data_IF_623174682486
#
_entry.id   IF_623174682486
#
_cell.length_a   1.000
_cell.length_b   1.000
_cell.length_c   1.000
_cell.angle_alpha   90.00
_cell.angle_beta   90.00
_cell.angle_gamma   90.00
#
_symmetry.space_group_name_H-M   'P 1'
#
loop_
_entity.id
_entity.type
_entity.pdbx_description
1 polymer ?
#
# COMPACT_ATOMS: atom_id res chain seq x y z
N UNK A 1 -11.95 -14.61 3.61
CA UNK A 1 -12.11 -13.17 3.08
C UNK A 1 -11.31 -13.21 1.31
N UNK A 2 -12.90 -12.97 0.19
CA UNK A 2 -12.54 -13.42 -0.87
C UNK A 2 -11.50 -12.66 -1.68
N UNK A 3 -10.65 -12.29 -2.08
CA UNK A 3 -9.41 -11.81 -3.25
C UNK A 3 -9.30 -12.06 -4.53
N UNK A 4 -9.03 -10.62 -5.21
CA UNK A 4 -8.74 -10.94 -6.78
C UNK A 4 -6.86 -10.65 -6.91
N UNK A 5 -6.48 -11.41 -7.00
CA UNK A 5 -5.01 -11.39 -7.21
C UNK A 5 -5.23 -10.48 -9.05
N UNK A 6 -4.39 -9.73 -9.55
CA UNK A 6 -4.47 -8.93 -10.63
C UNK A 6 -2.98 -8.31 -11.15
N UNK A 7 -2.53 -8.97 -12.36
CA UNK A 7 -1.23 -9.15 -12.94
C UNK A 7 -1.56 -8.28 -14.27
N UNK A 8 -0.79 -7.03 -14.90
CA UNK A 8 -0.65 -6.44 -16.16
C UNK A 8 0.22 -7.17 -17.48
N UNK A 9 -0.36 -7.44 -18.14
CA UNK A 9 0.62 -8.06 -19.20
C UNK A 9 1.78 -6.74 -19.76
N UNK A 10 1.33 -5.66 -19.47
CA UNK A 10 2.32 -4.58 -20.12
C UNK A 10 3.26 -4.11 -19.00
N UNK A 11 3.51 -4.89 -17.40
CA UNK A 11 4.82 -4.67 -16.65
C UNK A 11 5.16 -6.09 -16.14
N UNK A 12 6.44 -5.40 -16.60
CA UNK A 12 7.25 -6.62 -16.81
C UNK A 12 7.71 -7.45 -14.91
N UNK A 13 7.76 -6.82 -13.80
CA UNK A 13 7.64 -6.96 -12.08
C UNK A 13 6.31 -8.26 -12.36
N UNK A 14 5.35 -7.42 -12.65
CA UNK A 14 3.77 -8.04 -12.58
C UNK A 14 3.85 -9.47 -13.43
N UNK A 15 4.74 -9.69 -14.62
CA UNK A 15 4.64 -10.75 -15.20
C UNK A 15 5.59 -11.67 -14.78
N UNK A 16 6.44 -11.22 -14.15
CA UNK A 16 7.55 -12.16 -12.76
C UNK A 16 6.97 -12.55 -11.35
N UNK A 17 6.13 -11.52 -11.09
CA UNK A 17 5.45 -11.73 -9.30
C UNK A 17 4.20 -12.87 -9.92
N UNK A 18 3.55 -12.69 -11.70
CA UNK A 18 2.31 -13.94 -11.79
C UNK A 18 3.16 -15.15 -11.89
N UNK A 19 4.23 -15.34 -12.52
CA UNK A 19 4.08 -16.87 -12.59
C UNK A 19 5.00 -17.35 -10.91
N UNK A 20 5.53 -16.28 -10.08
CA UNK A 20 5.53 -17.28 -8.83
C UNK A 20 4.48 -17.41 -7.94
N UNK A 21 3.56 -16.49 -8.55
CA UNK A 21 2.11 -16.76 -7.27
C UNK A 21 1.33 -17.66 -8.17
N UNK A 22 1.35 -18.09 -9.38
CA UNK A 22 1.18 -19.11 -10.07
C UNK A 22 1.65 -20.77 -9.76
N UNK A 23 2.71 -20.27 -9.25
CA UNK A 23 3.55 -21.67 -9.15
C UNK A 23 2.80 -22.35 -7.64
N UNK A 24 2.47 -21.06 -6.94
CA UNK A 24 2.33 -21.85 -5.31
C UNK A 24 0.61 -22.01 -5.18
N UNK A 25 0.05 -21.94 -6.72
CA UNK A 25 -1.25 -22.66 -7.22
C UNK A 25 -2.36 -21.73 -7.23
N UNK A 26 -2.23 -20.24 -6.96
CA UNK A 26 -3.39 -19.15 -6.84
C UNK A 26 -3.41 -18.30 -8.20
N UNK A 27 -4.71 -18.43 -8.44
CA UNK A 27 -5.60 -18.09 -9.45
C UNK A 27 -4.94 -16.38 -9.76
N UNK A 28 -4.41 -15.84 -11.10
CA UNK A 28 -4.36 -14.52 -11.20
C UNK A 28 -4.98 -13.90 -12.59
N UNK A 29 -5.50 -12.74 -12.17
CA UNK A 29 -6.69 -11.88 -12.93
C UNK A 29 -5.69 -11.18 -14.24
N UNK A 30 -5.71 -11.78 -15.23
CA UNK A 30 -5.08 -10.78 -16.05
C UNK A 30 -5.46 -9.69 -16.89
N UNK A 31 -4.94 -8.37 -17.16
CA UNK A 31 -5.38 -7.16 -17.90
C UNK A 31 -3.96 -6.64 -18.96
N UNK A 32 -4.70 -6.14 -20.18
CA UNK A 32 -3.59 -5.72 -21.14
C UNK A 32 -3.56 -4.48 -20.96
N UNK A 33 -3.37 -3.95 -19.61
CA UNK A 33 -3.32 -2.40 -19.86
C UNK A 33 -2.38 -2.17 -18.40
N UNK A 34 -2.02 -1.31 -18.17
CA UNK A 34 -1.16 -0.14 -16.89
C UNK A 34 -2.65 -0.81 -15.67
N UNK A 35 -2.10 -1.25 -14.42
CA UNK A 35 -2.92 -1.37 -13.77
C UNK A 35 -3.66 -0.02 -12.96
N UNK A 36 -3.00 0.96 -12.87
CA UNK A 36 -3.11 2.26 -12.74
C UNK A 36 -4.07 3.06 -13.69
N UNK A 37 -4.30 2.50 -14.70
CA UNK A 37 -5.62 2.85 -15.60
C UNK A 37 -6.53 2.13 -16.02
N UNK A 38 -7.01 1.20 -14.46
CA UNK A 38 -8.21 0.58 -14.95
C UNK A 38 -9.12 0.97 -14.41
N UNK A 39 -10.62 0.65 -14.14
CA UNK A 39 -11.81 0.85 -13.46
C UNK A 39 -11.98 -0.04 -12.78
N UNK A 40 -12.90 0.03 -11.88
CA UNK A 40 -13.96 -1.01 -10.98
C UNK A 40 -14.70 -1.99 -12.07
N UNK A 41 -15.38 -1.21 -12.95
CA UNK A 41 -16.29 -2.32 -13.48
C UNK A 41 -15.36 -3.59 -14.76
N UNK A 42 -14.04 -3.16 -14.50
CA UNK A 42 -13.28 -4.19 -15.58
C UNK A 42 -12.76 -5.64 -14.63
N UNK A 43 -13.14 -5.25 -13.36
CA UNK A 43 -12.73 -6.56 -12.53
C UNK A 43 -13.92 -7.38 -11.94
N UNK A 44 -13.94 -8.21 -11.73
CA UNK A 44 -14.78 -9.68 -10.99
C UNK A 44 -15.37 -8.84 -9.73
N UNK A 45 -16.36 -8.66 -8.97
CA UNK A 45 -16.81 -8.66 -7.36
C UNK A 45 -14.98 -9.17 -6.91
N UNK A 46 -14.80 -8.11 -5.79
CA UNK A 46 -14.26 -9.70 -4.79
C UNK A 46 -14.07 -8.77 -3.69
N UNK A 47 -13.91 -9.40 -2.28
CA UNK A 47 -13.84 -8.51 -1.01
C UNK A 47 -12.23 -7.72 -1.25
N UNK A 48 -11.29 -7.96 -1.86
CA UNK A 48 -10.21 -7.40 -1.95
C UNK A 48 -9.29 -7.33 -3.31
N UNK A 49 -8.96 -6.51 -3.91
CA UNK A 49 -7.80 -6.09 -5.20
C UNK A 49 -6.33 -6.04 -4.54
N UNK A 50 -5.60 -6.96 -4.99
CA UNK A 50 -4.19 -7.02 -4.98
C UNK A 50 -3.79 -6.92 -6.33
N UNK A 51 -2.90 -5.74 -6.76
CA UNK A 51 -2.13 -5.78 -7.60
C UNK A 51 -0.84 -6.02 -7.47
N UNK A 52 0.00 -6.78 -8.40
CA UNK A 52 1.38 -6.76 -8.53
C UNK A 52 1.70 -6.47 -9.53
N UNK A 53 2.47 -5.05 -9.23
CA UNK A 53 2.97 -4.52 -10.29
C UNK A 53 4.66 -4.27 -9.83
N UNK A 54 5.08 -2.89 -10.78
CA UNK A 54 6.04 -2.56 -10.28
C UNK A 54 6.02 -0.94 -9.84
N UNK A 55 7.27 -1.04 -9.02
CA UNK A 55 7.32 0.76 -8.92
C UNK A 55 8.80 1.20 -9.42
N UNK A 56 8.71 2.29 -9.90
CA UNK A 56 9.27 2.74 -10.51
C UNK A 56 9.44 4.12 -9.90
N UNK A 57 11.13 4.45 -9.52
CA UNK A 57 11.71 5.99 -8.81
C UNK A 57 13.01 6.15 -9.87
N UNK A 58 13.46 7.48 -9.91
CA UNK A 58 14.37 8.08 -10.41
C UNK A 58 15.28 7.71 -9.34
N UNK A 59 15.50 7.26 -8.55
CA UNK A 59 16.41 6.69 -7.23
C UNK A 59 17.51 5.37 -7.96
N UNK A 60 16.41 5.08 -8.42
CA UNK A 60 16.64 3.44 -9.01
C UNK A 60 16.85 2.65 -7.78
N UNK A 61 16.77 2.83 -6.14
CA UNK A 61 17.08 2.06 -5.12
C UNK A 61 15.88 0.79 -5.30
N UNK A 62 16.69 -0.59 -5.01
CA UNK A 62 16.00 -1.51 -4.66
C UNK A 62 14.84 -1.73 -3.67
N UNK A 63 13.74 -1.55 -3.85
CA UNK A 63 12.57 -1.65 -2.98
C UNK A 63 11.42 -2.82 -3.14
N UNK A 64 11.11 -2.90 -1.52
CA UNK A 64 9.87 -4.03 -2.13
C UNK A 64 8.96 -3.35 -1.37
N UNK A 65 7.58 -3.11 -1.68
CA UNK A 65 6.76 -2.14 -1.21
C UNK A 65 5.29 -2.38 -1.37
N UNK A 66 4.26 -1.92 -0.20
CA UNK A 66 2.94 -2.06 -0.34
C UNK A 66 2.48 -0.50 -0.41
N UNK A 67 1.01 -0.61 -0.95
CA UNK A 67 0.33 0.67 -0.56
C UNK A 67 -1.26 0.78 -1.26
N UNK A 68 -2.38 1.46 -0.76
CA UNK A 68 -2.90 1.51 -1.73
C UNK A 68 -3.19 2.63 -2.28
N UNK A 69 -4.01 2.25 -3.55
CA UNK A 69 -3.73 3.36 -4.62
C UNK A 69 -5.13 4.74 -4.14
N UNK A 70 -4.94 5.57 -4.30
CA UNK A 70 -5.48 6.91 -4.07
C UNK A 70 -4.85 8.31 -4.85
N UNK A 71 -5.63 9.48 -5.05
CA UNK A 71 -5.61 10.20 -5.86
C UNK A 71 -5.46 11.40 -4.62
N UNK A 72 -4.85 11.92 -3.81
CA UNK A 72 -5.01 12.94 -2.36
C UNK A 72 -5.09 14.40 -2.85
N UNK A 73 -5.06 14.52 -4.27
CA UNK A 73 -5.27 16.31 -5.19
C UNK A 73 -6.02 15.92 -6.28
N UNK A 74 -6.43 16.84 -7.20
CA UNK A 74 -6.95 17.01 -8.47
C UNK A 74 -5.68 16.44 -9.16
N UNK A 75 -4.63 16.23 -9.42
CA UNK A 75 -3.55 15.40 -10.08
C UNK A 75 -4.43 13.92 -10.26
N UNK A 76 -4.64 13.71 -10.97
CA UNK A 76 -4.60 12.26 -11.21
C UNK A 76 -4.07 11.41 -13.00
N UNK A 77 -3.16 12.06 -13.34
CA UNK A 77 -2.16 12.00 -14.08
C UNK A 77 -1.46 10.37 -14.30
N UNK A 78 -1.55 9.40 -13.26
CA UNK A 78 -1.40 8.20 -13.39
C UNK A 78 -2.41 7.28 -13.41
N UNK A 79 -3.82 8.06 -13.69
CA UNK A 79 -5.45 7.53 -13.36
C UNK A 79 -5.85 7.51 -12.44
N UNK A 80 -6.90 6.97 -12.62
CA UNK A 80 -7.85 7.17 -11.45
C UNK A 80 -9.24 8.69 -11.56
N UNK A 81 -9.77 9.09 -10.18
CA UNK A 81 -10.36 9.83 -10.24
C UNK A 81 -9.49 11.41 -9.29
N UNK A 82 -10.03 12.55 -9.49
CA UNK A 82 -9.27 13.64 -8.62
C UNK A 82 -9.94 13.61 -7.53
N UNK A 83 -8.96 13.73 -6.54
CA UNK A 83 -9.84 13.69 -5.18
C UNK A 83 -10.42 12.08 -4.38
N UNK A 84 -9.96 10.87 -5.02
CA UNK A 84 -10.55 10.05 -4.53
C UNK A 84 -9.41 8.51 -4.16
N UNK A 85 -9.82 8.68 -3.21
CA UNK A 85 -8.86 6.90 -2.61
C UNK A 85 -10.00 5.59 -2.47
N UNK A 86 -9.11 4.65 -3.18
CA UNK A 86 -9.74 3.14 -2.55
C UNK A 86 -9.99 2.92 -1.22
N UNK A 87 -10.37 1.88 -0.92
CA UNK A 87 -11.10 1.52 0.10
C UNK A 87 -9.36 0.44 0.68
N UNK A 88 -9.47 0.51 2.21
CA UNK A 88 -7.83 0.00 2.44
C UNK A 88 -8.31 -0.93 3.39
N UNK A 89 -7.46 -2.05 3.86
CA UNK A 89 -6.92 -2.78 4.77
C UNK A 89 -5.99 -2.62 5.23
N UNK A 90 -5.59 -1.99 6.74
CA UNK A 90 -4.91 -1.71 6.73
C UNK A 90 -3.88 -3.11 7.86
N UNK A 91 -4.53 -4.18 8.24
CA UNK A 91 -4.29 -5.60 8.54
C UNK A 91 -3.58 -6.14 7.23
N UNK A 92 -4.11 -5.93 5.99
CA UNK A 92 -3.51 -6.86 4.79
C UNK A 92 -1.75 -5.81 4.77
N UNK A 93 -2.07 -4.60 4.74
CA UNK A 93 -0.58 -3.75 4.14
C UNK A 93 0.26 -3.82 5.56
N UNK A 94 -0.04 -3.96 6.20
CA UNK A 94 1.32 -4.56 7.42
C UNK A 94 1.74 -5.52 7.74
N UNK A 95 0.79 -7.04 7.53
CA UNK A 95 1.50 -7.82 7.43
C UNK A 95 2.23 -8.36 6.18
N UNK A 96 1.70 -7.89 5.06
CA UNK A 96 2.39 -7.84 3.53
C UNK A 96 3.54 -6.86 3.98
N UNK A 97 3.86 -5.98 4.49
CA UNK A 97 5.21 -5.78 4.76
C UNK A 97 5.98 -6.31 5.62
N UNK A 98 5.36 -6.43 6.95
CA UNK A 98 6.36 -7.62 7.42
C UNK A 98 7.09 -8.83 7.07
N UNK A 99 5.64 -9.49 6.64
CA UNK A 99 6.50 -10.83 5.50
C UNK A 99 7.55 -10.59 4.81
N UNK A 100 6.98 -9.36 3.57
CA UNK A 100 8.44 -8.38 3.07
C UNK A 100 9.81 -8.93 3.98
N UNK A 101 9.54 -7.87 4.97
CA UNK A 101 10.47 -8.23 5.78
C UNK A 101 10.95 -9.22 5.84
N UNK A 102 10.38 -10.02 6.77
CA UNK A 102 10.48 -11.57 7.15
C UNK A 102 11.63 -12.17 5.96
N UNK A 103 11.17 -12.05 4.49
CA UNK A 103 11.95 -13.21 3.71
C UNK A 103 13.00 -12.50 2.98
N UNK A 104 12.75 -11.08 3.12
CA UNK A 104 13.86 -10.29 2.56
C UNK A 104 15.31 -10.41 3.07
N UNK A 105 14.87 -10.26 4.80
CA UNK A 105 16.12 -10.59 5.79
C UNK A 105 16.35 -12.20 6.36
N UNK A 106 16.13 -13.02 4.94
CA UNK A 106 16.61 -14.47 5.38
C UNK A 106 18.38 -14.35 4.48
N UNK A 107 19.24 -14.85 4.72
CA UNK A 107 20.66 -15.49 4.45
C UNK A 107 20.77 -15.13 2.95
N UNK A 108 20.15 -16.15 2.06
CA UNK A 108 19.87 -16.28 0.89
C UNK A 108 19.48 -15.13 -0.31
N UNK A 109 18.83 -14.31 0.33
CA UNK A 109 18.16 -12.95 0.16
C UNK A 109 18.82 -11.83 0.71
N UNK A 110 19.67 -11.90 1.91
CA UNK A 110 20.36 -10.53 2.56
C UNK A 110 21.18 -9.67 1.20
N UNK A 111 21.97 -10.32 0.03
CA UNK A 111 23.02 -9.97 -0.62
C UNK A 111 22.14 -9.19 -1.95
N UNK A 112 20.43 -9.88 -1.77
CA UNK A 112 19.81 -8.80 -2.88
C UNK A 112 19.73 -6.99 -2.49
N UNK A 113 19.66 -6.94 -1.50
CA UNK A 113 19.98 -5.32 -0.95
C UNK A 113 18.74 -4.21 -1.13
N UNK A 114 17.80 -5.24 -1.24
CA UNK A 114 16.53 -4.48 -0.96
C UNK A 114 15.73 -4.29 0.25
N UNK A 115 15.35 -2.76 0.41
CA UNK A 115 14.73 -1.90 0.94
C UNK A 115 13.11 -2.12 1.59
N UNK A 116 12.78 -2.56 2.44
CA UNK A 116 11.10 -2.48 2.83
C UNK A 116 10.42 -1.54 3.25
N UNK A 117 9.53 -1.20 2.41
CA UNK A 117 8.85 0.26 3.13
C UNK A 117 7.35 0.40 2.88
N UNK A 118 6.53 0.96 3.53
CA UNK A 118 4.79 1.35 2.34
C UNK A 118 5.38 2.63 1.63
N UNK A 119 4.44 2.29 0.56
CA UNK A 119 4.41 3.84 0.12
C UNK A 119 2.92 4.48 0.43
N UNK A 120 3.33 5.83 0.29
CA UNK A 120 2.40 6.66 0.47
C UNK A 120 0.77 6.34 -0.45
N UNK A 121 -0.35 7.12 -0.18
CA UNK A 121 -1.42 7.25 -1.37
C UNK A 121 -0.80 7.61 -2.86
N UNK A 122 -1.11 7.33 -4.03
CA UNK A 122 -0.91 7.88 -5.22
C UNK A 122 -1.50 7.05 -5.88
N UNK A 123 -1.33 7.39 -7.07
CA UNK A 123 -2.19 6.94 -8.81
C UNK A 123 -3.22 5.80 -8.31
N UNK A 124 -4.01 5.68 -9.58
CA UNK A 124 -5.36 4.80 -9.97
C UNK A 124 -4.91 3.36 -9.54
N UNK A 125 -5.63 2.70 -9.85
CA UNK A 125 -7.70 3.18 -9.41
C UNK A 125 -8.31 3.38 -8.27
N UNK A 126 -9.05 4.29 -8.67
CA UNK A 126 -9.34 4.80 -7.14
C UNK A 126 -11.05 4.35 -6.57
N UNK A 127 -12.03 4.12 -7.70
CA UNK A 127 -12.96 3.81 -7.75
C UNK A 127 -13.41 2.00 -7.44
N UNK A 128 -12.86 1.60 -6.99
CA UNK A 128 -12.87 0.61 -6.44
C UNK A 128 -14.23 0.72 -5.14
N UNK A 129 -14.26 -0.46 -5.24
CA UNK A 129 -15.28 -0.89 -4.21
C UNK A 129 -15.02 -1.69 -2.48
N UNK A 130 -14.16 -2.27 -2.80
CA UNK A 130 -12.86 -3.07 -1.88
C UNK A 130 -12.47 -3.00 -1.66
N UNK A 131 -11.49 -2.83 -0.28
CA UNK A 131 -10.13 -2.46 0.45
C UNK A 131 -8.85 -3.05 -1.35
N UNK A 132 -8.24 -2.60 -1.75
CA UNK A 132 -7.16 -2.61 -2.24
C UNK A 132 -5.08 -2.54 -1.86
N UNK A 133 -4.94 -3.10 -2.70
CA UNK A 133 -3.26 -2.62 -2.40
C UNK A 133 -2.73 -2.89 -3.74
N UNK A 134 -1.35 -2.26 -4.05
CA UNK A 134 -0.29 -2.54 -4.88
C UNK A 134 0.71 -3.11 -3.78
N UNK A 135 1.14 -4.29 -4.71
CA UNK A 135 2.41 -4.79 -3.91
C UNK A 135 3.21 -4.72 -5.28
N UNK A 136 4.57 -4.33 -4.64
CA UNK A 136 5.55 -3.95 -5.75
C UNK A 136 7.29 -4.31 -5.67
N UNK A 137 7.81 -4.49 -6.88
CA UNK A 137 9.13 -4.55 -6.79
C UNK A 137 9.45 -3.41 -7.71
N UNK A 138 10.28 -2.32 -7.04
CA UNK A 138 11.04 -1.31 -7.11
C UNK A 138 12.66 -1.48 -7.70
N UNK A 139 13.17 -0.56 -7.76
CA UNK A 139 13.01 0.76 -8.70
C UNK A 139 12.81 0.69 -10.27
N UNK A 140 13.84 -0.14 -10.49
CA UNK A 140 14.20 -0.51 -12.05
C UNK A 140 13.76 -1.31 -12.52
N UNK A 141 13.79 -1.77 -13.79
CA UNK A 141 13.86 -2.82 -14.80
C UNK A 141 14.80 -4.16 -14.39
N UNK A 142 16.15 -3.56 -14.08
CA UNK A 142 17.48 -4.54 -13.27
C UNK A 142 16.60 -5.43 -12.01
N UNK A 143 16.08 -4.42 -11.35
CA UNK A 143 14.78 -5.22 -9.93
C UNK A 143 13.83 -6.01 -10.37
N UNK A 144 13.02 -5.51 -11.63
CA UNK A 144 11.78 -6.21 -11.82
C UNK A 144 11.62 -7.77 -12.30
N UNK A 145 13.20 -7.97 -12.61
CA UNK A 145 13.19 -8.69 -13.35
C UNK A 145 13.82 -10.04 -12.12
N UNK A 146 13.98 -9.51 -11.40
CA UNK A 146 14.82 -10.31 -10.38
C UNK A 146 13.65 -11.83 -9.59
N UNK A 147 14.08 -13.07 -10.40
CA UNK A 147 12.82 -13.79 -9.69
C UNK A 147 12.83 -14.00 -8.46
N UNK A 148 14.39 -13.78 -7.65
CA UNK A 148 14.07 -13.75 -5.96
C UNK A 148 13.61 -12.61 -5.55
N UNK A 149 12.91 -11.81 -6.00
CA UNK A 149 12.63 -10.60 -5.25
C UNK A 149 10.79 -11.04 -5.74
N UNK A 150 10.68 -11.21 -6.90
CA UNK A 150 9.71 -12.00 -6.79
C UNK A 150 8.83 -13.42 -5.73
N UNK A 151 9.88 -13.95 -5.57
CA UNK A 151 9.73 -15.16 -4.34
C UNK A 151 9.60 -14.54 -3.65
N UNK A 152 10.16 -13.50 -2.87
CA UNK A 152 10.32 -12.86 -1.59
C UNK A 152 8.84 -12.60 -1.42
N UNK A 153 8.52 -12.00 -2.37
CA UNK A 153 7.00 -10.79 -2.27
C UNK A 153 5.61 -12.37 -2.61
N UNK A 154 6.36 -12.91 -3.01
CA UNK A 154 5.17 -14.43 -3.49
C UNK A 154 4.48 -15.43 -2.35
N UNK A 155 6.00 -15.95 -1.57
CA UNK A 155 5.73 -16.21 -0.05
C UNK A 155 5.18 -15.07 0.68
N UNK A 156 5.54 -13.95 1.04
CA UNK A 156 5.00 -12.83 1.76
C UNK A 156 3.28 -12.27 1.43
N UNK A 157 3.15 -12.69 0.21
CA UNK A 157 1.55 -12.84 -0.19
C UNK A 157 0.86 -13.82 0.35
N UNK A 158 1.51 -15.18 0.30
CA UNK A 158 0.81 -16.07 0.68
C UNK A 158 0.42 -16.36 2.21
N UNK A 159 1.78 -15.80 2.58
CA UNK A 159 1.69 -15.82 4.56
C UNK A 159 0.83 -14.97 4.74
N UNK A 160 0.56 -13.74 3.91
CA UNK A 160 -0.39 -12.82 4.39
C UNK A 160 -1.87 -13.39 4.09
N UNK A 161 -1.95 -13.47 3.35
CA UNK A 161 -3.32 -14.65 2.86
C UNK A 161 -3.90 -15.36 3.49
N UNK A 162 -3.29 -16.37 4.15
CA UNK A 162 -3.57 -17.33 4.87
C UNK A 162 -3.24 -16.57 5.98
N UNK A 163 -3.04 -16.27 6.96
CA UNK A 163 -2.67 -15.55 8.24
C UNK A 163 -4.24 -14.29 8.26
N UNK A 164 -4.95 -13.79 7.24
CA UNK A 164 -5.96 -12.82 7.26
C UNK A 164 -7.00 -14.29 7.01
N UNK A 165 -7.41 -14.97 6.09
CA UNK A 165 -8.23 -16.10 6.13
C UNK A 165 -8.22 -16.90 7.11
N UNK A 166 -7.38 -17.15 8.15
CA UNK A 166 -7.45 -18.35 9.06
C UNK A 166 -7.47 -17.20 10.64
N UNK A 167 -7.94 -15.84 10.74
CA UNK A 167 -7.58 -15.11 11.83
C UNK A 167 -6.15 -15.37 12.54
N UNK A 168 -5.34 -15.94 11.78
CA UNK A 168 -3.97 -15.78 12.31
C UNK A 168 -3.09 -14.75 12.75
N UNK A 169 -3.94 -13.38 13.26
CA UNK A 169 -2.68 -12.59 13.42
C UNK A 169 -3.65 -11.68 14.88
N UNK A 170 -2.17 -10.47 15.27
CA UNK A 170 -3.14 -10.30 17.07
C UNK A 170 -3.49 -9.11 17.02
N UNK A 171 -4.13 -8.83 17.47
CA UNK A 171 -5.28 -7.58 17.90
C UNK A 171 -4.48 -6.47 18.13
N UNK A 172 -4.39 -5.67 17.67
CA UNK A 172 -3.45 -4.35 17.64
C UNK A 172 -3.88 -3.08 17.03
N UNK A 173 -3.55 -1.85 17.32
CA UNK A 173 -4.53 -0.35 17.06
C UNK A 173 -4.33 -0.22 15.65
N UNK A 174 -5.28 -0.27 15.13
CA UNK A 174 -5.22 0.68 12.94
C UNK A 174 -4.89 1.88 13.18
N UNK A 175 -4.23 2.08 12.36
CA UNK A 175 -3.74 3.91 12.23
C UNK A 175 -3.61 4.29 11.02
N UNK A 176 -3.92 5.64 10.72
CA UNK A 176 -3.79 6.54 9.38
C UNK A 176 -2.41 7.24 9.93
N UNK A 177 -1.78 7.19 8.73
CA UNK A 177 -0.78 8.06 9.33
C UNK A 177 -0.41 9.10 8.19
N UNK A 178 -0.09 10.22 8.73
CA UNK A 178 -0.41 11.87 8.01
C UNK A 178 1.09 12.34 8.19
N UNK A 179 1.27 12.63 6.92
CA UNK A 179 2.80 13.17 6.87
C UNK A 179 4.09 12.49 6.64
N UNK A 180 5.70 12.92 6.37
CA UNK A 180 6.51 12.37 5.88
C UNK A 180 6.82 12.22 4.63
N UNK A 181 7.70 11.66 4.36
CA UNK A 181 8.13 11.27 2.66
C UNK A 181 7.28 10.31 1.74
N UNK A 182 7.52 10.03 0.62
CA UNK A 182 6.67 8.73 -0.20
C UNK A 182 6.80 7.36 0.60
N UNK A 183 8.06 7.19 0.84
CA UNK A 183 8.49 6.24 1.45
C UNK A 183 7.88 5.78 3.00
N UNK A 184 7.41 6.89 4.00
CA UNK A 184 6.72 6.73 4.90
C UNK A 184 7.69 5.92 6.27
N UNK A 185 8.78 6.31 6.50
CA UNK A 185 9.86 5.84 7.39
C UNK A 185 9.52 5.69 8.52
N UNK A 186 8.67 5.81 8.82
CA UNK A 186 8.27 6.43 10.54
C UNK A 186 7.27 5.09 10.75
N UNK A 187 5.81 5.34 9.54
CA UNK A 187 5.37 4.39 9.81
C UNK A 187 5.52 3.10 9.16
N UNK A 188 6.30 3.11 8.59
CA UNK A 188 7.20 1.56 8.50
C UNK A 188 7.56 1.12 9.61
N UNK A 189 8.45 2.39 9.93
CA UNK A 189 8.74 1.60 11.06
C UNK A 189 8.17 0.94 12.61
N UNK A 190 7.24 2.07 12.44
CA UNK A 190 5.84 1.33 13.68
C UNK A 190 5.19 -0.19 13.52
N UNK A 191 4.60 -0.32 11.94
CA UNK A 191 4.39 -1.34 11.24
C UNK A 191 5.30 -2.69 11.46
N UNK A 192 6.49 -2.58 11.09
CA UNK A 192 7.68 -3.34 11.91
C UNK A 192 8.13 -3.86 12.75
N UNK A 193 8.01 -2.77 13.94
CA UNK A 193 8.40 -3.13 15.44
C UNK A 193 6.73 -3.46 16.01
N UNK A 194 5.54 -4.07 15.18
CA UNK A 194 4.48 -4.80 15.40
C UNK A 194 3.65 -3.68 16.11
N UNK A 195 4.01 -2.49 16.51
CA UNK A 195 3.51 -1.15 17.53
C UNK A 195 1.85 -1.28 16.76
N UNK A 196 1.74 -1.59 15.56
CA UNK A 196 0.09 -0.61 14.69
C UNK A 196 0.38 -1.77 13.56
N UNK A 197 -1.18 -1.77 13.08
CA UNK A 197 -1.90 -1.83 11.53
C UNK A 197 -1.97 -0.47 11.10
N UNK A 198 -0.68 -0.44 10.14
CA UNK A 198 -0.88 1.16 9.52
C UNK A 198 -1.59 1.21 8.18
N UNK A 199 -2.29 1.93 8.14
CA UNK A 199 -3.70 2.06 6.81
C UNK A 199 -3.30 2.84 5.40
N UNK A 200 -3.88 3.54 5.49
CA UNK A 200 -3.45 4.64 4.42
C UNK A 200 -2.52 5.84 5.48
N UNK A 201 -1.96 6.38 4.44
CA UNK A 201 -0.32 7.02 4.67
C UNK A 201 -0.45 8.20 3.67
N UNK A 202 -0.43 9.52 4.17
CA UNK A 202 -0.31 11.07 3.33
C UNK A 202 0.98 11.35 3.49
N UNK A 203 1.40 11.66 2.28
CA UNK A 203 3.08 12.80 1.96
C UNK A 203 2.54 14.08 2.59
N UNK A 204 4.14 14.55 3.36
CA UNK A 204 4.31 16.34 3.88
C UNK A 204 3.83 17.04 2.21
N UNK A 205 4.24 16.57 0.92
CA UNK A 205 3.73 17.30 0.49
C UNK A 205 1.85 17.49 -0.57
N UNK A 206 1.37 16.92 -0.01
CA UNK A 206 0.07 16.53 -0.31
C UNK A 206 -0.68 17.69 0.48
N UNK A 207 -1.80 18.48 -0.26
CA UNK A 207 -2.58 19.43 0.18
C UNK A 207 -4.21 18.72 0.45
N UNK A 208 -4.75 18.17 1.69
CA UNK A 208 -5.18 17.29 2.04
C UNK A 208 -6.72 18.38 1.78
N UNK A 209 -7.66 18.45 1.04
CA UNK A 209 -9.06 18.92 0.82
C UNK A 209 -9.67 18.11 2.62
N UNK A 210 -11.16 18.15 2.75
CA UNK A 210 -11.90 18.24 3.61
C UNK A 210 -12.41 17.05 2.91
N UNK A 211 -13.14 16.73 1.88
CA UNK A 211 -13.14 15.87 0.85
C UNK A 211 -12.56 14.86 1.17
N UNK A 212 -10.94 14.56 0.86
CA UNK A 212 -10.16 13.54 1.45
C UNK A 212 -9.71 13.52 2.82
N UNK A 213 -9.61 13.88 3.47
CA UNK A 213 -10.02 14.08 5.18
C UNK A 213 -11.32 12.99 5.44
N UNK A 214 -12.72 13.36 4.86
CA UNK A 214 -13.47 12.48 5.19
C UNK A 214 -13.10 11.03 4.37
N UNK A 215 -12.74 11.23 3.67
CA UNK A 215 -12.03 9.56 2.81
C UNK A 215 -11.34 8.92 3.71
N UNK A 216 -10.35 9.42 4.10
CA UNK A 216 -9.73 8.79 4.99
C UNK A 216 -10.16 7.77 6.09
N UNK A 217 -11.38 8.52 6.83
CA UNK A 217 -11.91 8.49 7.97
C UNK A 217 -12.74 7.63 7.46
N UNK A 218 -13.37 7.08 6.58
CA UNK A 218 -15.02 6.62 6.20
C UNK A 218 -14.42 5.33 5.34
N UNK A 219 -13.51 5.35 5.02
CA UNK A 219 -13.00 3.90 3.82
C UNK A 219 -11.51 3.11 3.94
N UNK A 220 -11.60 3.31 5.88
CA UNK A 220 -10.56 2.50 6.42
C UNK A 220 -11.63 2.20 8.00
N UNK A 221 -11.31 0.71 8.57
CA UNK A 221 -11.19 1.15 9.85
C UNK A 221 -9.74 1.66 10.78
N UNK A 222 -9.92 2.77 11.98
CA UNK A 222 -9.01 2.84 12.60
C UNK A 222 -9.35 3.44 13.59
N UNK A 223 -8.14 3.55 14.71
CA UNK A 223 -8.74 3.42 15.80
C UNK A 223 -8.01 5.13 15.91
N UNK A 224 -7.11 5.29 16.02
CA UNK A 224 -6.44 6.84 15.77
C UNK A 224 -5.70 7.22 14.55
N UNK A 225 -5.48 9.18 14.55
CA UNK A 225 -4.48 9.64 13.70
C UNK A 225 -3.45 9.78 14.18
N UNK A 226 -2.24 9.05 13.38
CA UNK A 226 -0.83 9.06 13.94
C UNK A 226 -0.09 10.66 12.58
N UNK A 227 0.18 11.56 13.63
CA UNK A 227 0.35 12.57 12.92
C UNK A 227 1.91 13.05 12.82
N UNK A 228 2.78 12.73 11.97
CA UNK A 228 4.32 12.96 11.85
C UNK A 228 4.66 14.46 12.31
N UNK A 229 4.81 14.81 13.24
CA UNK A 229 4.33 16.34 13.23
C UNK A 229 5.93 17.11 12.94
N UNK A 230 6.80 16.53 13.02
CA UNK A 230 8.33 17.04 11.77
C UNK A 230 8.09 16.68 10.43
N UNK A 231 7.60 15.96 9.97
CA UNK A 231 6.59 15.56 8.49
C UNK A 231 5.60 16.04 7.97
N UNK A 232 5.19 17.37 8.62
CA UNK A 232 4.18 18.34 7.81
C UNK A 232 4.08 19.83 8.26
N UNK A 233 4.05 20.66 6.98
CA UNK A 233 3.76 21.89 6.96
C UNK A 233 3.36 22.27 8.09
N UNK A 234 3.39 23.41 9.20
CA UNK A 234 2.92 24.42 10.00
C UNK A 234 1.53 24.63 10.23
N UNK A 235 0.97 25.17 8.94
CA UNK A 235 -0.45 25.54 8.39
C UNK A 235 -1.30 24.21 8.37
N UNK A 236 -0.81 23.19 7.92
CA UNK A 236 -1.46 22.11 7.48
C UNK A 236 -1.68 21.02 8.68
N UNK A 237 -0.78 21.33 9.36
CA UNK A 237 -1.04 20.66 10.92
C UNK A 237 -1.96 21.30 11.39
N UNK A 238 -1.84 22.32 11.21
CA UNK A 238 -3.77 23.27 12.44
C UNK A 238 -4.91 22.88 11.54
N UNK A 239 -4.58 22.86 10.64
CA UNK A 239 -5.63 22.38 9.52
C UNK A 239 -6.55 21.30 9.36
N UNK A 240 -5.29 20.10 9.87
CA UNK A 240 -5.76 18.69 10.10
C UNK A 240 -6.42 18.36 11.75
N UNK A 241 -5.86 19.08 12.32
CA UNK A 241 -6.30 18.92 13.95
C UNK A 241 -7.43 19.73 14.25
N UNK A 242 -7.71 21.14 13.67
CA UNK A 242 -8.84 21.17 13.75
C UNK A 242 -10.06 20.86 13.38
N UNK A 243 -10.00 20.27 11.86
CA UNK A 243 -10.50 18.86 11.18
C UNK A 243 -11.09 17.84 12.19
N UNK A 244 -9.35 17.15 12.80
CA UNK A 244 -9.72 15.52 13.63
C UNK A 244 -10.57 16.23 15.01
N UNK A 245 -10.58 17.18 15.95
CA UNK A 245 -11.16 18.02 16.61
C UNK A 245 -12.83 18.29 16.55
N UNK A 246 -12.74 19.22 15.35
CA UNK A 246 -14.54 19.50 14.99
C UNK A 246 -15.25 18.13 14.99
N UNK A 247 -14.53 16.89 14.56
CA UNK A 247 -15.72 15.49 14.03
C UNK A 247 -14.80 14.17 15.27
N UNK A 248 -14.89 15.45 16.00
CA UNK A 248 -14.59 14.31 17.41
C UNK A 248 -13.29 12.67 17.18
N UNK A 249 -12.29 13.02 15.95
CA UNK A 249 -11.30 12.23 15.67
C UNK A 249 -10.43 12.20 16.35
N UNK A 250 -9.67 10.96 17.25
CA UNK A 250 -8.75 10.31 17.97
C UNK A 250 -7.36 10.30 17.20
N UNK A 251 -6.51 11.70 17.54
CA UNK A 251 -5.36 11.95 16.65
C UNK A 251 -4.13 11.98 18.03
N UNK A 252 -2.38 11.60 17.64
CA UNK A 252 -1.61 11.64 18.32
C UNK A 252 -0.35 12.00 17.65
N UNK A 253 0.68 12.67 18.17
CA UNK A 253 1.81 12.70 17.56
C UNK A 253 2.75 11.03 17.68
N UNK A 254 3.42 11.16 16.32
CA UNK A 254 3.90 10.49 16.19
C UNK A 254 5.89 10.53 15.63
#
# INVERSE_FOLDING_TARGET
>A
MDYLLISSETDPASQNLKKHVENYGYGVFNIEKKSTQTNYSEFPQSEMYIFLSKHASESKKPTLTVHTPGNLTEDNSHGGNPEEISPCNPVFNTLMLQNMNKYNEMEEYQELGFDVSFEVLHHGPTDLKAPSAFVEIGSSEDQWQIDDAAEIIANSLIDTLNSIQNFEYEEKEKIIGIGGGHYSPKFTKLALREEYYVGYLTPKHAKLSENILNQLTSKQEFDFVGIDWKGLYGEDKRKYVEFFDENDISWQRV
#
